data_IF_509399262264
#
_entry.id   IF_509399262264
#
_cell.length_a   1.000
_cell.length_b   1.000
_cell.length_c   1.000
_cell.angle_alpha   90.00
_cell.angle_beta   90.00
_cell.angle_gamma   90.00
#
_symmetry.space_group_name_H-M   'P 1'
#
loop_
_entity.id
_entity.type
_entity.pdbx_description
1 polymer ?
#
# COMPACT_ATOMS: atom_id res chain seq x y z
N UNK A 1 -38.46 3.01 76.22
CA UNK A 1 -39.30 1.57 75.77
C UNK A 1 -39.22 0.63 77.21
N UNK A 2 -40.48 -0.12 77.36
CA UNK A 2 -40.10 -1.56 78.45
C UNK A 2 -39.02 -2.37 77.87
N UNK A 3 -38.51 -3.03 78.49
CA UNK A 3 -37.28 -3.76 77.62
C UNK A 3 -38.19 -5.15 77.56
N UNK A 4 -37.69 -5.55 76.36
CA UNK A 4 -38.81 -7.16 75.77
C UNK A 4 -38.74 -8.56 77.12
N UNK A 5 -37.38 -8.16 77.66
CA UNK A 5 -37.26 -9.49 78.72
C UNK A 5 -38.23 -9.15 80.17
N UNK A 6 -38.62 -7.83 80.44
CA UNK A 6 -39.83 -7.54 81.32
C UNK A 6 -40.97 -7.58 80.68
N UNK A 7 -41.45 -7.18 79.68
CA UNK A 7 -42.51 -7.87 78.76
C UNK A 7 -42.85 -9.13 78.81
N UNK A 8 -42.12 -10.24 78.87
CA UNK A 8 -41.85 -11.64 78.92
C UNK A 8 -42.57 -12.04 79.90
N UNK A 9 -42.08 -11.28 81.23
CA UNK A 9 -42.56 -12.10 82.02
C UNK A 9 -43.94 -11.44 82.79
N UNK A 10 -44.37 -10.45 81.84
CA UNK A 10 -45.93 -10.11 82.09
C UNK A 10 -46.94 -11.16 81.68
N UNK A 11 -46.37 -11.58 80.61
CA UNK A 11 -46.76 -12.54 79.72
C UNK A 11 -46.68 -14.38 79.65
N UNK A 12 -46.39 -14.38 81.14
CA UNK A 12 -45.81 -15.37 81.73
C UNK A 12 -47.02 -16.79 81.82
N UNK A 13 -46.59 -18.01 81.81
CA UNK A 13 -47.69 -18.86 82.25
C UNK A 13 -48.64 -18.45 83.50
N UNK A 14 -50.25 -18.54 83.72
CA UNK A 14 -50.99 -18.57 84.85
C UNK A 14 -50.55 -17.16 85.48
N UNK A 15 -50.10 -16.26 84.26
CA UNK A 15 -50.20 -14.75 84.95
C UNK A 15 -51.44 -14.11 83.54
N UNK A 16 -51.75 -12.68 84.71
CA UNK A 16 -52.57 -12.16 83.71
C UNK A 16 -51.75 -10.15 83.62
N UNK A 17 -51.72 -10.13 82.85
CA UNK A 17 -51.01 -8.64 82.58
C UNK A 17 -52.26 -7.69 83.42
N UNK A 18 -51.81 -6.31 83.65
CA UNK A 18 -52.50 -5.38 83.84
C UNK A 18 -53.22 -4.44 82.81
N UNK A 19 -53.99 -3.58 82.71
CA UNK A 19 -54.25 -2.53 81.78
C UNK A 19 -53.30 -2.40 81.56
N UNK A 20 -52.10 -1.34 82.20
CA UNK A 20 -51.14 -0.29 81.97
C UNK A 20 -50.03 -1.47 81.77
N UNK A 21 -49.86 -2.68 81.91
CA UNK A 21 -48.60 -3.34 81.44
C UNK A 21 -49.15 -4.57 79.57
N UNK A 22 -50.59 -3.79 79.29
CA UNK A 22 -50.54 -4.32 78.11
C UNK A 22 -50.76 -3.00 77.30
N UNK A 23 -50.64 -1.54 77.58
CA UNK A 23 -50.84 -0.50 77.50
C UNK A 23 -49.24 -0.74 77.17
N UNK A 24 -48.34 -0.91 77.79
CA UNK A 24 -46.84 -0.65 77.67
C UNK A 24 -46.42 -1.31 76.95
N UNK A 25 -47.09 -2.64 76.79
CA UNK A 25 -46.68 -3.70 75.42
C UNK A 25 -47.12 -3.33 74.37
N UNK A 26 -48.26 -2.64 74.14
CA UNK A 26 -48.60 -1.62 72.74
C UNK A 26 -47.33 -1.00 72.21
N UNK A 27 -47.50 0.38 73.32
CA UNK A 27 -46.51 1.38 72.89
C UNK A 27 -44.90 1.01 72.46
N UNK A 28 -44.57 -0.49 72.96
CA UNK A 28 -43.31 -0.66 72.58
C UNK A 28 -43.52 -1.04 70.88
N UNK A 29 -44.20 -1.28 69.95
CA UNK A 29 -44.62 -1.00 68.30
C UNK A 29 -45.01 0.38 67.90
N UNK A 30 -44.12 0.21 67.08
CA UNK A 30 -44.82 1.35 65.85
C UNK A 30 -45.73 1.03 65.80
N UNK A 31 -46.86 2.02 65.61
CA UNK A 31 -48.35 1.57 65.41
C UNK A 31 -48.10 2.21 63.16
N UNK A 32 -48.88 1.33 62.50
CA UNK A 32 -49.21 1.90 60.69
C UNK A 32 -49.35 3.32 60.96
N UNK A 33 -49.89 4.49 61.53
CA UNK A 33 -49.72 5.54 61.68
C UNK A 33 -48.81 6.61 62.10
N UNK A 34 -48.01 5.99 62.55
CA UNK A 34 -46.85 6.67 63.15
C UNK A 34 -45.62 6.54 61.95
N UNK A 35 -44.76 7.81 61.87
CA UNK A 35 -44.19 7.80 61.15
C UNK A 35 -42.56 7.37 62.34
N UNK A 36 -41.60 6.80 61.24
CA UNK A 36 -40.71 6.07 62.04
C UNK A 36 -39.45 7.10 61.91
N UNK A 37 -38.78 7.40 63.09
CA UNK A 37 -37.42 8.80 62.64
C UNK A 37 -36.32 8.52 61.85
N UNK A 38 -36.08 9.35 61.35
CA UNK A 38 -34.87 8.47 60.77
C UNK A 38 -33.38 8.01 61.75
N UNK A 39 -32.94 8.71 62.67
CA UNK A 39 -32.42 8.38 63.68
C UNK A 39 -32.60 6.97 64.48
N UNK A 40 -33.93 6.27 64.23
CA UNK A 40 -34.41 4.84 64.99
C UNK A 40 -33.91 3.95 63.79
N UNK A 41 -33.25 3.92 62.48
CA UNK A 41 -33.35 2.92 61.46
C UNK A 41 -31.58 2.94 61.76
N UNK A 42 -30.99 1.75 62.51
CA UNK A 42 -29.81 1.15 62.47
C UNK A 42 -28.59 1.61 61.01
N UNK A 43 -27.72 2.24 61.24
CA UNK A 43 -26.77 2.22 59.71
C UNK A 43 -27.27 3.41 58.78
N UNK A 44 -28.29 3.70 58.91
CA UNK A 44 -28.92 4.93 57.82
C UNK A 44 -28.10 6.20 57.63
N UNK A 45 -27.59 5.90 58.74
CA UNK A 45 -26.42 7.57 58.96
C UNK A 45 -25.02 7.31 58.32
N UNK A 46 -24.76 5.75 58.36
CA UNK A 46 -23.48 5.27 57.75
C UNK A 46 -23.73 5.16 56.22
N UNK A 47 -24.70 4.87 55.97
CA UNK A 47 -24.80 4.89 53.99
C UNK A 47 -24.85 6.03 53.20
N UNK A 48 -25.92 7.20 54.16
CA UNK A 48 -25.82 8.71 53.62
C UNK A 48 -24.60 9.13 53.71
N UNK A 49 -23.58 9.23 54.65
CA UNK A 49 -22.27 9.68 54.82
C UNK A 49 -21.16 9.06 53.62
N UNK A 50 -21.66 8.12 53.01
CA UNK A 50 -20.96 7.49 51.54
C UNK A 50 -21.29 8.67 50.37
N UNK A 51 -22.28 9.61 50.50
CA UNK A 51 -23.02 10.00 49.27
C UNK A 51 -22.57 11.62 49.41
N UNK A 52 -22.36 12.15 47.99
CA UNK A 52 -22.08 13.58 48.19
C UNK A 52 -23.39 14.39 48.22
N UNK A 53 -23.08 15.24 49.06
CA UNK A 53 -24.76 16.22 49.34
C UNK A 53 -24.79 16.61 47.85
N UNK A 54 -26.21 17.16 47.31
CA UNK A 54 -26.65 17.94 46.15
C UNK A 54 -25.87 18.96 46.50
N UNK A 55 -25.57 19.68 47.14
CA UNK A 55 -24.41 21.12 46.99
C UNK A 55 -23.25 21.09 46.60
N UNK A 56 -22.61 19.70 47.24
CA UNK A 56 -21.47 19.12 46.90
C UNK A 56 -21.19 18.52 45.38
N UNK A 57 -22.39 18.18 45.08
CA UNK A 57 -22.13 17.72 43.90
C UNK A 57 -22.68 18.87 42.62
N UNK A 58 -23.40 19.67 43.06
CA UNK A 58 -23.91 21.06 41.99
C UNK A 58 -22.39 22.04 42.09
N UNK A 59 -21.63 22.23 43.40
CA UNK A 59 -20.13 22.82 43.31
C UNK A 59 -19.22 21.76 42.36
N UNK A 60 -19.21 20.58 42.51
CA UNK A 60 -18.37 19.91 41.28
C UNK A 60 -18.88 20.62 40.07
N UNK A 61 -20.24 20.05 39.81
CA UNK A 61 -20.66 20.28 38.21
C UNK A 61 -20.53 21.33 37.39
N UNK A 62 -20.26 22.79 38.18
CA UNK A 62 -20.15 24.21 37.73
C UNK A 62 -18.62 24.79 37.96
N UNK A 63 -17.61 23.90 38.61
CA UNK A 63 -16.79 23.96 38.40
C UNK A 63 -15.86 23.31 37.44
N UNK A 64 -15.66 24.35 36.58
CA UNK A 64 -14.96 24.27 35.11
C UNK A 64 -13.26 23.88 35.37
N UNK A 65 -13.00 23.65 36.56
CA UNK A 65 -11.15 23.50 36.96
C UNK A 65 -11.70 21.55 38.09
N UNK A 66 -12.57 21.18 37.78
CA UNK A 66 -12.58 19.96 38.86
C UNK A 66 -11.97 19.03 38.11
N UNK A 67 -11.40 18.84 37.36
CA UNK A 67 -10.44 18.00 36.36
C UNK A 67 -9.59 18.53 35.96
N UNK A 68 -8.70 19.91 35.58
CA UNK A 68 -7.83 20.81 34.75
C UNK A 68 -6.51 19.98 34.96
N UNK A 69 -6.08 19.45 35.88
CA UNK A 69 -4.77 18.87 35.82
C UNK A 69 -5.00 17.70 35.43
N UNK A 70 -5.82 16.72 35.12
CA UNK A 70 -6.18 15.68 34.18
C UNK A 70 -6.04 15.82 33.00
N UNK A 71 -6.60 16.90 32.66
CA UNK A 71 -6.79 16.93 31.16
C UNK A 71 -5.74 18.16 30.78
N UNK A 72 -4.97 18.60 31.39
CA UNK A 72 -3.40 20.02 30.92
C UNK A 72 -2.14 17.98 30.68
N UNK A 73 -2.39 17.31 31.81
CA UNK A 73 -1.75 15.88 31.37
C UNK A 73 -1.78 15.37 29.93
N UNK A 74 -3.32 14.76 30.10
CA UNK A 74 -3.79 14.22 28.49
C UNK A 74 -3.14 15.00 27.59
N UNK A 75 -3.32 16.61 27.42
CA UNK A 75 -3.23 17.35 26.49
C UNK A 75 -1.94 17.69 26.45
N UNK A 76 -0.70 17.70 27.50
CA UNK A 76 0.52 16.97 27.21
C UNK A 76 0.80 15.60 26.63
N UNK A 77 0.32 14.53 26.91
CA UNK A 77 0.83 13.28 25.98
C UNK A 77 0.07 13.63 24.95
N UNK A 78 -0.49 14.19 23.86
CA UNK A 78 -1.67 14.56 22.92
C UNK A 78 -0.58 15.12 22.10
N UNK A 79 0.89 16.46 23.14
CA UNK A 79 1.42 17.03 22.04
C UNK A 79 2.86 16.39 22.20
N UNK A 80 3.04 15.72 22.88
CA UNK A 80 4.29 14.54 22.75
C UNK A 80 4.12 13.67 22.01
N UNK A 81 3.22 12.52 21.49
CA UNK A 81 2.90 11.85 20.64
C UNK A 81 3.16 12.84 19.25
N UNK A 82 2.18 14.02 18.81
CA UNK A 82 2.05 15.06 17.51
C UNK A 82 3.48 15.38 17.40
N UNK A 83 4.41 15.91 18.13
CA UNK A 83 5.93 16.22 18.37
C UNK A 83 7.03 14.56 17.83
N UNK A 84 6.59 13.66 17.99
CA UNK A 84 7.33 12.50 17.70
C UNK A 84 6.85 11.95 16.11
N UNK A 85 5.16 11.96 16.28
CA UNK A 85 4.60 12.13 14.68
C UNK A 85 5.47 13.11 13.79
N UNK A 86 5.08 14.19 14.18
CA UNK A 86 5.68 15.60 13.40
C UNK A 86 7.40 15.60 12.97
N UNK A 87 8.33 14.29 13.43
CA UNK A 87 9.44 14.74 13.50
C UNK A 87 9.57 13.54 11.67
N UNK A 88 9.88 14.68 10.67
CA UNK A 88 10.06 14.10 9.60
C UNK A 88 11.34 13.13 9.65
N UNK A 89 10.54 11.61 9.41
CA UNK A 89 11.77 10.52 9.83
C UNK A 89 12.12 10.22 8.76
N UNK A 90 13.81 10.97 8.91
CA UNK A 90 14.67 10.84 7.63
C UNK A 90 15.13 9.41 7.01
N UNK A 91 14.99 8.86 7.55
CA UNK A 91 14.76 6.94 7.25
C UNK A 91 13.98 6.74 6.48
N UNK A 92 12.84 7.45 6.73
CA UNK A 92 11.21 6.68 5.94
C UNK A 92 11.59 7.29 4.39
N UNK A 93 11.91 8.85 4.64
CA UNK A 93 12.35 9.32 3.06
C UNK A 93 13.32 9.10 2.72
N UNK A 94 14.64 8.53 3.12
CA UNK A 94 15.76 8.41 2.61
C UNK A 94 15.36 6.80 1.93
N UNK A 95 14.36 6.11 2.38
CA UNK A 95 14.11 4.65 1.89
C UNK A 95 13.12 4.73 0.70
N UNK A 96 12.08 5.77 0.74
CA UNK A 96 11.19 6.38 -0.66
C UNK A 96 11.95 6.48 -1.54
N UNK A 97 12.82 7.44 -1.67
CA UNK A 97 14.10 7.68 -2.31
C UNK A 97 14.83 6.33 -3.15
N UNK A 98 15.67 5.26 -1.96
CA UNK A 98 16.01 4.53 -2.57
C UNK A 98 15.01 3.71 -3.57
N UNK A 99 13.98 2.99 -2.35
CA UNK A 99 12.89 2.45 -3.51
C UNK A 99 12.60 3.00 -5.09
N UNK A 100 12.61 4.20 -4.90
CA UNK A 100 12.32 4.43 -6.19
C UNK A 100 13.71 5.14 -7.11
N UNK A 101 14.74 4.86 -6.58
CA UNK A 101 16.24 4.56 -7.83
C UNK A 101 16.26 3.24 -8.49
N UNK A 102 15.48 1.94 -7.11
CA UNK A 102 15.69 0.49 -7.46
C UNK A 102 14.46 0.59 -8.67
N UNK A 103 13.36 1.46 -8.72
CA UNK A 103 12.67 1.09 -9.72
C UNK A 103 13.22 1.07 -10.76
N UNK A 104 13.76 2.81 -10.81
CA UNK A 104 14.74 3.02 -12.35
C UNK A 104 15.06 1.83 -12.74
N UNK A 105 16.08 1.76 -12.02
CA UNK A 105 16.92 0.85 -12.33
C UNK A 105 16.86 -0.69 -12.71
N UNK A 106 15.47 -0.99 -12.62
CA UNK A 106 15.10 -2.24 -12.76
C UNK A 106 14.15 -2.09 -14.12
N UNK A 107 13.60 -1.02 -14.27
CA UNK A 107 13.53 -0.83 -15.53
C UNK A 107 14.13 -0.30 -16.87
N UNK A 108 15.25 -0.21 -16.46
CA UNK A 108 16.48 0.02 -17.32
C UNK A 108 16.92 -1.89 -17.39
N UNK A 109 17.00 -2.66 -16.92
CA UNK A 109 17.40 -3.96 -16.53
C UNK A 109 16.53 -4.47 -17.87
N UNK A 110 15.09 -4.75 -17.80
CA UNK A 110 14.32 -4.71 -18.67
C UNK A 110 14.69 -4.71 -20.00
N UNK A 111 14.29 -2.97 -20.36
CA UNK A 111 15.02 -2.38 -21.18
C UNK A 111 16.17 -2.59 -21.99
N UNK A 112 17.32 -3.06 -21.00
CA UNK A 112 18.48 -3.70 -21.73
C UNK A 112 18.20 -5.13 -22.29
N UNK A 113 17.43 -5.94 -21.62
CA UNK A 113 17.23 -7.29 -22.02
C UNK A 113 16.03 -7.40 -23.03
N UNK A 114 15.32 -6.29 -23.32
CA UNK A 114 14.51 -6.99 -24.40
C UNK A 114 14.94 -6.30 -25.78
N UNK A 115 16.06 -5.39 -25.55
CA UNK A 115 16.69 -4.66 -26.75
C UNK A 115 18.04 -5.26 -27.28
N UNK A 116 18.36 -5.75 -26.09
CA UNK A 116 20.14 -6.29 -26.53
C UNK A 116 19.52 -8.22 -26.19
N UNK A 117 18.88 -9.12 -26.68
CA UNK A 117 19.08 -10.61 -26.78
C UNK A 117 20.30 -10.73 -26.69
N UNK A 118 20.88 -11.28 -26.18
CA UNK A 118 22.71 -11.68 -25.92
C UNK A 118 22.70 -12.59 -27.12
N UNK A 119 21.84 -13.58 -27.02
CA UNK A 119 21.97 -14.46 -27.87
C UNK A 119 22.03 -13.98 -29.69
N UNK A 120 21.16 -13.13 -30.02
CA UNK A 120 20.95 -12.24 -31.09
C UNK A 120 22.50 -11.36 -32.00
N UNK A 121 22.49 -11.04 -30.96
CA UNK A 121 23.13 -9.41 -31.19
C UNK A 121 24.72 -9.81 -31.71
N UNK A 122 25.23 -8.92 -32.35
CA UNK A 122 26.51 -9.08 -33.51
C UNK A 122 26.51 -10.36 -34.02
N UNK A 123 25.47 -11.38 -34.68
CA UNK A 123 25.22 -12.55 -35.71
C UNK A 123 24.77 -12.23 -36.82
N UNK A 124 25.14 -12.72 -37.70
CA UNK A 124 24.35 -12.12 -39.33
C UNK A 124 23.04 -13.33 -39.28
N UNK A 125 22.27 -12.28 -39.74
CA UNK A 125 20.94 -13.27 -39.96
C UNK A 125 20.66 -13.66 -41.62
N UNK A 126 19.93 -14.84 -41.81
CA UNK A 126 20.18 -15.51 -42.67
C UNK A 126 18.65 -15.18 -43.24
N UNK A 127 18.98 -14.54 -44.18
CA UNK A 127 17.87 -14.35 -45.25
C UNK A 127 17.40 -15.20 -46.37
N UNK A 128 16.11 -15.25 -47.08
CA UNK A 128 15.82 -15.63 -47.63
C UNK A 128 14.10 -15.09 -48.49
N UNK A 129 14.13 -15.63 -49.75
CA UNK A 129 13.02 -14.99 -50.20
C UNK A 129 11.71 -14.07 -49.96
N UNK A 130 11.15 -14.88 -49.23
CA UNK A 130 10.12 -14.34 -47.99
C UNK A 130 10.41 -13.62 -46.65
N UNK A 131 12.11 -13.16 -46.79
CA UNK A 131 12.23 -12.42 -45.44
C UNK A 131 11.73 -10.92 -45.94
N UNK A 132 11.25 -10.14 -44.86
CA UNK A 132 10.45 -8.72 -45.11
C UNK A 132 11.09 -7.78 -43.97
N UNK A 133 12.36 -7.14 -44.90
CA UNK A 133 13.12 -6.23 -44.01
C UNK A 133 12.24 -5.15 -43.10
N UNK A 134 13.19 -4.77 -41.89
CA UNK A 134 12.29 -4.20 -40.71
C UNK A 134 12.83 -3.32 -40.17
N UNK A 135 12.90 -2.86 -39.08
CA UNK A 135 14.05 -1.84 -38.30
C UNK A 135 15.01 -2.58 -37.60
N UNK A 136 14.65 -4.52 -37.08
CA UNK A 136 15.37 -5.40 -36.47
C UNK A 136 16.90 -5.69 -37.51
N UNK A 137 16.83 -5.83 -38.90
CA UNK A 137 18.00 -5.91 -39.70
C UNK A 137 18.60 -4.86 -39.93
N UNK A 138 18.72 -3.86 -39.27
CA UNK A 138 19.09 -2.25 -39.37
C UNK A 138 20.30 -2.52 -38.39
N UNK A 139 21.54 -1.86 -39.36
CA UNK A 139 22.83 -2.51 -38.53
C UNK A 139 23.16 -3.63 -38.71
N UNK A 140 22.99 -4.64 -39.34
CA UNK A 140 22.98 -5.94 -39.20
C UNK A 140 23.89 -6.29 -40.39
N UNK A 141 24.28 -7.77 -40.40
CA UNK A 141 24.84 -8.25 -41.79
C UNK A 141 23.87 -9.82 -41.97
N UNK A 142 23.18 -9.60 -43.23
CA UNK A 142 22.41 -10.37 -43.78
C UNK A 142 23.44 -11.21 -44.65
N UNK A 143 22.96 -12.60 -44.46
CA UNK A 143 23.66 -13.43 -45.16
C UNK A 143 22.25 -14.28 -45.96
N UNK A 144 22.67 -14.23 -47.40
CA UNK A 144 21.92 -14.82 -48.13
C UNK A 144 22.25 -16.04 -48.70
N UNK A 145 21.80 -16.93 -48.48
CA UNK A 145 21.82 -18.03 -49.02
C UNK A 145 20.62 -18.87 -49.81
N UNK A 146 20.49 -18.48 -51.11
CA UNK A 146 19.46 -19.22 -51.49
C UNK A 146 20.13 -19.42 -53.07
N UNK A 147 19.14 -20.29 -53.58
CA UNK A 147 19.59 -21.12 -55.17
C UNK A 147 18.81 -20.53 -56.02
N UNK A 148 17.59 -19.63 -55.75
CA UNK A 148 17.00 -18.63 -56.16
C UNK A 148 17.24 -17.25 -56.15
N UNK A 149 16.72 -16.52 -56.83
CA UNK A 149 17.84 -15.03 -57.00
C UNK A 149 16.18 -14.39 -56.13
N UNK A 150 16.97 -13.17 -55.10
CA UNK A 150 16.23 -12.61 -53.69
C UNK A 150 16.13 -11.37 -54.31
N UNK A 151 14.90 -10.94 -53.81
CA UNK A 151 14.62 -9.44 -53.49
C UNK A 151 15.06 -9.19 -52.29
N UNK A 152 15.41 -8.22 -52.04
CA UNK A 152 16.20 -7.30 -50.89
C UNK A 152 14.92 -5.90 -50.91
N UNK A 153 14.05 -5.97 -49.99
CA UNK A 153 13.13 -4.78 -50.67
C UNK A 153 12.91 -3.43 -49.69
N UNK A 154 13.54 -2.56 -49.98
CA UNK A 154 13.83 -1.65 -48.79
C UNK A 154 12.26 -0.48 -49.14
N UNK A 155 11.49 -0.68 -49.47
CA UNK A 155 10.06 0.00 -49.58
C UNK A 155 9.71 0.45 -48.29
N UNK A 156 9.66 -0.41 -47.01
CA UNK A 156 9.49 -0.17 -45.51
C UNK A 156 11.02 0.26 -44.94
N UNK A 157 11.79 0.21 -45.24
CA UNK A 157 12.99 0.12 -44.40
C UNK A 157 13.41 1.78 -44.00
N UNK A 158 13.63 1.72 -42.47
CA UNK A 158 13.99 2.55 -41.76
C UNK A 158 15.10 3.44 -42.62
N UNK A 159 14.87 4.99 -42.37
CA UNK A 159 15.61 5.79 -43.07
C UNK A 159 16.95 6.30 -41.86
N UNK A 160 18.21 6.81 -42.19
CA UNK A 160 19.23 6.35 -41.74
C UNK A 160 20.32 5.30 -41.33
N UNK A 161 19.70 4.08 -41.57
CA UNK A 161 19.51 2.83 -41.48
C UNK A 161 21.11 2.33 -42.34
N UNK A 162 21.92 1.27 -41.95
CA UNK A 162 22.92 0.84 -42.86
C UNK A 162 22.85 -0.62 -42.79
N UNK A 163 22.90 -1.34 -43.82
CA UNK A 163 23.15 -3.01 -44.25
C UNK A 163 24.46 -3.24 -44.95
N UNK A 164 24.87 -4.62 -44.40
CA UNK A 164 26.02 -5.57 -44.93
C UNK A 164 25.16 -6.87 -44.91
N UNK A 165 25.84 -7.13 -46.81
CA UNK A 165 24.59 -8.29 -47.25
C UNK A 165 26.21 -9.20 -47.92
N UNK A 166 25.88 -10.39 -47.31
CA UNK A 166 26.62 -11.27 -47.98
C UNK A 166 26.51 -12.46 -48.18
N UNK A 167 26.71 -12.56 -50.02
CA UNK A 167 26.01 -13.54 -50.78
C UNK A 167 26.65 -15.12 -50.66
N UNK A 168 26.02 -15.88 -49.94
CA UNK A 168 26.63 -17.00 -49.81
C UNK A 168 25.92 -18.54 -50.15
N UNK A 169 24.96 -18.18 -51.11
CA UNK A 169 24.43 -19.33 -51.78
C UNK A 169 25.02 -18.98 -53.03
N UNK A 170 24.07 -19.48 -54.41
CA UNK A 170 24.27 -19.21 -55.42
C UNK A 170 23.57 -18.60 -56.80
N UNK A 171 22.53 -17.97 -55.94
CA UNK A 171 21.86 -17.07 -57.08
C UNK A 171 22.20 -15.75 -56.82
N UNK A 172 21.32 -14.53 -57.14
CA UNK A 172 21.46 -13.28 -57.42
C UNK A 172 20.98 -12.15 -55.87
N UNK A 173 21.38 -11.60 -55.40
CA UNK A 173 20.55 -10.66 -54.92
C UNK A 173 20.03 -9.38 -55.48
N UNK A 174 19.35 -9.34 -55.33
CA UNK A 174 18.82 -7.74 -56.06
C UNK A 174 18.15 -6.79 -54.91
N UNK A 175 18.49 -5.50 -54.94
CA UNK A 175 17.91 -4.26 -54.25
C UNK A 175 16.80 -3.90 -54.87
N UNK A 176 15.78 -3.81 -54.20
CA UNK A 176 14.40 -3.11 -54.86
C UNK A 176 14.02 -2.00 -53.76
N UNK A 177 12.95 -1.25 -54.29
CA UNK A 177 11.71 -0.87 -53.23
C UNK A 177 12.51 0.80 -52.64
N UNK A 178 13.59 1.08 -53.33
CA UNK A 178 14.21 2.69 -53.47
C UNK A 178 14.60 2.90 -54.37
N UNK A 179 15.06 3.98 -54.39
CA UNK A 179 15.76 4.45 -55.96
C UNK A 179 17.23 4.08 -55.51
N UNK A 180 18.04 3.66 -55.81
CA UNK A 180 19.41 3.24 -56.35
C UNK A 180 20.42 3.50 -56.38
N UNK A 181 20.91 3.91 -55.75
CA UNK A 181 22.84 5.09 -56.01
C UNK A 181 23.32 4.21 -56.09
N UNK A 182 23.66 3.54 -57.22
CA UNK A 182 24.82 2.77 -57.33
C UNK A 182 24.49 1.09 -57.80
N UNK A 183 25.40 -0.02 -57.84
CA UNK A 183 24.92 -1.60 -58.39
C UNK A 183 23.42 -1.51 -57.65
N UNK A 184 22.46 -2.35 -58.60
CA UNK A 184 21.27 -2.62 -58.13
C UNK A 184 21.20 -4.31 -57.36
N UNK A 185 22.33 -4.81 -57.75
CA UNK A 185 22.19 -6.59 -57.53
C UNK A 185 23.93 -6.76 -57.29
N UNK A 186 23.53 -8.08 -56.75
CA UNK A 186 25.30 -8.77 -56.40
C UNK A 186 25.47 -10.28 -57.31
N UNK A 187 26.18 -10.06 -58.22
CA UNK A 187 25.44 -11.17 -59.08
C UNK A 187 27.13 -11.67 -59.04
N UNK A 188 28.18 -11.30 -58.46
CA UNK A 188 29.38 -12.79 -58.60
C UNK A 188 29.47 -13.74 -57.96
N UNK A 189 30.72 -14.33 -57.88
CA UNK A 189 29.88 -15.57 -56.63
C UNK A 189 30.09 -15.37 -55.11
N UNK A 190 30.22 -16.55 -54.76
CA UNK A 190 29.77 -16.58 -53.09
C UNK A 190 31.21 -16.45 -52.41
N UNK A 191 30.44 -15.26 -51.42
CA UNK A 191 31.61 -14.06 -51.05
C UNK A 191 31.89 -12.62 -51.56
N UNK A 192 31.01 -12.77 -52.46
CA UNK A 192 30.45 -11.31 -52.93
C UNK A 192 29.77 -10.71 -52.10
N UNK A 193 29.98 -9.19 -51.59
CA UNK A 193 29.52 -8.84 -50.52
C UNK A 193 28.75 -7.18 -51.12
N UNK A 194 27.58 -6.71 -50.25
CA UNK A 194 27.26 -5.53 -50.23
C UNK A 194 27.27 -4.54 -48.85
N UNK A 195 27.58 -3.26 -49.46
CA UNK A 195 27.53 -2.18 -47.79
C UNK A 195 26.71 -1.26 -48.52
N UNK A 196 25.59 -1.23 -47.83
CA UNK A 196 23.98 -0.31 -47.91
C UNK A 196 23.66 0.76 -47.32
N UNK A 197 23.39 1.69 -47.41
CA UNK A 197 23.19 3.01 -46.73
C UNK A 197 21.49 3.56 -47.03
N UNK A 198 20.50 3.42 -46.09
CA UNK A 198 19.75 4.13 -46.84
C UNK A 198 19.21 5.63 -46.19
N UNK A 199 19.31 6.53 -47.29
CA UNK A 199 19.20 8.12 -47.07
C UNK A 199 17.69 8.00 -47.77
N UNK A 200 16.81 8.82 -47.33
CA UNK A 200 15.20 8.95 -47.47
C UNK A 200 14.76 8.11 -48.69
N UNK A 201 14.83 8.54 -49.56
CA UNK A 201 14.19 7.91 -50.48
C UNK A 201 15.14 7.08 -51.43
N UNK A 202 16.39 7.32 -50.99
CA UNK A 202 17.38 6.59 -51.64
C UNK A 202 18.39 5.13 -50.89
N UNK A 203 19.72 4.33 -51.70
CA UNK A 203 19.60 3.50 -51.28
C UNK A 203 20.73 3.48 -51.81
N UNK A 204 21.93 4.03 -50.96
CA UNK A 204 23.29 4.22 -51.71
C UNK A 204 24.31 2.26 -51.29
N UNK A 205 24.42 1.99 -52.73
CA UNK A 205 25.12 0.43 -52.44
C UNK A 205 26.56 0.92 -52.97
N UNK A 206 27.29 -0.22 -52.15
CA UNK A 206 28.49 -0.69 -52.83
C UNK A 206 28.71 -1.89 -53.15
N UNK A 207 28.72 -2.45 -53.89
CA UNK A 207 28.48 -3.80 -53.94
C UNK A 207 30.02 -3.89 -54.45
N UNK A 208 30.56 -5.51 -54.03
CA UNK A 208 31.81 -6.18 -54.87
C UNK A 208 31.69 -7.10 -55.19
N UNK A 209 31.28 -7.64 -56.54
CA UNK A 209 31.20 -8.68 -57.15
C UNK A 209 32.74 -9.60 -57.47
N UNK A 210 32.90 -11.00 -56.78
CA UNK A 210 33.93 -11.27 -56.59
C UNK A 210 34.25 -12.63 -57.46
#
# INVERSE_FOLDING_TARGET
MTAIETLKQWFSNLKKPTQEQFWAWLDSFWHKSEKIPMASVEGLDKLVEGTASAEQLNNHLNDTQAHKILFDEVKKQIQDINTILQVDDVSLDTLQEIVTELKNHRQLSDLIGTKIDKEIFGLALEVTDNTILSKEHAGRVLRCNNDTDINLDFSTFPDNALLSVVKVGSANIIFIGKTLVGDSSITGAKGSTASLVVCGTEVISNVNNK
#
